data_IF_172001963930
#
_entry.id   IF_172001963930
#
_cell.length_a   1.000
_cell.length_b   1.000
_cell.length_c   1.000
_cell.angle_alpha   90.00
_cell.angle_beta   90.00
_cell.angle_gamma   90.00
#
_symmetry.space_group_name_H-M   'P 1'
#
loop_
_entity.id
_entity.type
_entity.pdbx_description
1 polymer ?
#
# COMPACT_ATOMS: atom_id res chain seq x y z
N UNK A 1 83.55 30.88 -57.63
CA UNK A 1 81.95 30.68 -57.79
C UNK A 1 81.12 29.84 -58.29
N UNK A 2 80.68 28.98 -59.02
CA UNK A 2 80.23 27.92 -59.61
C UNK A 2 80.49 26.48 -58.66
N UNK A 3 81.71 26.85 -58.17
CA UNK A 3 82.14 25.13 -57.81
C UNK A 3 81.99 25.32 -56.67
N UNK A 4 81.82 26.46 -55.75
CA UNK A 4 81.33 26.60 -54.03
C UNK A 4 79.81 26.03 -54.41
N UNK A 5 78.91 26.93 -55.10
CA UNK A 5 77.66 26.56 -55.49
C UNK A 5 77.12 25.32 -55.46
N UNK A 6 78.04 24.85 -56.19
CA UNK A 6 77.53 23.02 -56.66
C UNK A 6 78.05 22.06 -54.78
N UNK A 7 79.11 22.58 -54.57
CA UNK A 7 79.26 21.91 -53.24
C UNK A 7 78.14 22.31 -52.09
N UNK A 8 77.93 23.16 -51.93
CA UNK A 8 76.78 23.65 -51.12
C UNK A 8 75.65 23.24 -51.66
N UNK A 9 74.98 23.07 -52.81
CA UNK A 9 73.86 22.50 -53.27
C UNK A 9 73.89 21.08 -53.31
N UNK A 10 75.47 20.42 -53.33
CA UNK A 10 75.39 19.01 -52.87
C UNK A 10 75.38 18.32 -51.49
N UNK A 11 75.88 19.68 -50.25
CA UNK A 11 75.24 19.52 -48.83
C UNK A 11 74.64 19.69 -48.24
N UNK A 12 73.58 20.44 -49.06
CA UNK A 12 71.85 21.13 -49.12
C UNK A 12 71.13 19.89 -49.21
N UNK A 13 71.51 18.82 -50.38
CA UNK A 13 71.12 17.74 -50.85
C UNK A 13 71.24 16.64 -50.05
N UNK A 14 72.30 16.14 -49.84
CA UNK A 14 72.72 15.21 -48.41
C UNK A 14 72.03 15.48 -47.30
N UNK A 15 71.91 16.43 -46.26
CA UNK A 15 71.06 16.89 -45.91
C UNK A 15 69.34 16.44 -45.32
N UNK A 16 68.67 16.86 -46.39
CA UNK A 16 67.49 16.50 -46.82
C UNK A 16 67.57 15.26 -47.49
N UNK A 17 68.60 14.45 -47.90
CA UNK A 17 68.15 13.32 -48.13
C UNK A 17 68.19 12.31 -46.80
N UNK A 18 69.35 12.92 -45.79
CA UNK A 18 69.88 11.81 -44.47
C UNK A 18 68.13 12.21 -43.53
N UNK A 19 67.61 13.54 -43.94
CA UNK A 19 66.28 14.10 -42.85
C UNK A 19 65.38 13.35 -43.62
N UNK A 20 64.79 12.84 -44.99
CA UNK A 20 64.03 11.98 -45.62
C UNK A 20 64.32 10.50 -45.19
N UNK A 21 65.41 9.96 -44.85
CA UNK A 21 65.88 8.92 -44.66
C UNK A 21 65.34 8.57 -43.12
N UNK A 22 65.44 9.59 -42.20
CA UNK A 22 65.21 9.34 -41.00
C UNK A 22 63.76 9.39 -40.39
N UNK A 23 62.60 10.02 -41.48
CA UNK A 23 61.21 10.56 -41.72
C UNK A 23 61.14 9.43 -41.89
N UNK A 24 61.48 8.64 -43.14
CA UNK A 24 60.85 7.17 -43.77
C UNK A 24 61.03 5.78 -42.84
N UNK A 25 62.46 5.91 -42.16
CA UNK A 25 62.32 5.03 -40.81
C UNK A 25 61.29 5.07 -39.83
N UNK A 26 61.31 6.61 -38.94
CA UNK A 26 60.28 6.64 -37.64
C UNK A 26 58.70 6.68 -38.94
N UNK A 27 58.38 6.78 -39.53
CA UNK A 27 57.36 6.32 -40.04
C UNK A 27 57.04 4.68 -40.35
N UNK A 28 58.28 4.21 -40.23
CA UNK A 28 58.18 2.63 -40.67
C UNK A 28 57.50 2.20 -38.85
N UNK A 29 58.49 2.63 -38.17
CA UNK A 29 58.68 2.42 -36.79
C UNK A 29 57.22 2.43 -36.29
N UNK A 30 56.67 3.65 -36.03
CA UNK A 30 55.09 4.62 -35.87
C UNK A 30 54.35 2.74 -36.64
N UNK A 31 54.43 3.03 -37.90
CA UNK A 31 53.45 1.87 -38.25
C UNK A 31 53.62 0.64 -38.25
N UNK A 32 54.68 0.27 -37.93
CA UNK A 32 55.14 -1.46 -37.35
C UNK A 32 54.16 -1.23 -35.80
N UNK A 33 54.56 -0.18 -34.90
CA UNK A 33 53.61 -0.23 -33.32
C UNK A 33 51.85 0.01 -33.69
N UNK A 34 51.45 0.23 -34.57
CA UNK A 34 50.06 0.70 -34.58
C UNK A 34 49.99 -0.43 -34.72
N UNK A 35 50.43 -0.92 -36.03
CA UNK A 35 49.71 -2.60 -36.53
C UNK A 35 49.52 -3.56 -35.42
N UNK A 36 51.13 -3.57 -34.13
CA UNK A 36 51.21 -4.30 -32.94
C UNK A 36 50.33 -4.19 -31.72
N UNK A 37 49.70 -2.57 -31.94
CA UNK A 37 48.44 -2.56 -30.96
C UNK A 37 46.97 -2.74 -31.72
N UNK A 38 47.00 -2.72 -33.00
CA UNK A 38 45.82 -3.18 -33.86
C UNK A 38 45.28 -4.27 -33.45
N UNK A 39 46.83 -5.38 -33.49
CA UNK A 39 46.40 -7.03 -32.98
C UNK A 39 46.18 -7.62 -31.69
N UNK A 40 46.51 -6.59 -31.13
CA UNK A 40 46.50 -6.38 -29.57
C UNK A 40 44.85 -5.63 -28.71
N UNK A 41 44.79 -5.24 -29.76
CA UNK A 41 42.88 -4.93 -29.06
C UNK A 41 42.25 -5.45 -29.42
N UNK A 42 40.91 -5.48 -28.21
CA UNK A 42 39.85 -6.51 -28.56
C UNK A 42 39.06 -6.10 -29.62
N UNK A 43 38.09 -6.73 -29.71
CA UNK A 43 37.44 -6.90 -30.97
C UNK A 43 35.93 -5.23 -31.19
N UNK A 44 35.75 -5.25 -29.87
CA UNK A 44 35.28 -4.02 -29.36
C UNK A 44 35.73 -2.53 -29.80
N UNK A 45 37.35 -2.42 -29.49
CA UNK A 45 38.43 -1.57 -29.99
C UNK A 45 38.21 -1.50 -31.32
N UNK A 46 38.48 -2.19 -31.97
CA UNK A 46 38.89 -2.38 -33.25
C UNK A 46 37.63 -1.95 -33.83
N UNK A 47 36.15 -2.59 -33.61
CA UNK A 47 34.90 -1.68 -34.06
C UNK A 47 34.91 -0.21 -34.18
N UNK A 48 35.22 0.49 -32.90
CA UNK A 48 35.29 1.42 -32.13
C UNK A 48 36.32 2.23 -33.07
N UNK A 49 37.17 2.20 -33.41
CA UNK A 49 38.12 2.61 -34.04
C UNK A 49 38.30 2.74 -35.57
N UNK A 50 37.21 1.57 -36.38
CA UNK A 50 37.04 1.28 -37.55
C UNK A 50 35.68 2.98 -37.50
N UNK A 51 34.58 2.77 -36.35
CA UNK A 51 33.84 3.68 -36.87
C UNK A 51 34.13 5.01 -36.72
N UNK A 52 35.45 5.44 -35.99
CA UNK A 52 35.69 6.44 -35.94
C UNK A 52 36.92 7.39 -37.21
N UNK A 53 37.27 6.36 -37.42
CA UNK A 53 38.42 6.68 -38.44
C UNK A 53 38.31 7.10 -39.47
N UNK A 54 37.08 7.43 -40.01
CA UNK A 54 36.36 8.29 -41.55
C UNK A 54 36.76 9.57 -41.11
N UNK A 55 36.49 10.53 -40.15
CA UNK A 55 36.33 11.76 -39.99
C UNK A 55 37.38 12.60 -39.51
N UNK A 56 38.28 12.51 -38.70
CA UNK A 56 38.98 12.97 -37.51
C UNK A 56 40.68 13.19 -38.33
N UNK A 57 41.09 14.32 -37.97
CA UNK A 57 42.65 14.50 -38.46
C UNK A 57 43.38 14.44 -37.32
N UNK A 58 44.82 13.56 -37.74
CA UNK A 58 45.38 13.55 -37.09
C UNK A 58 46.03 14.21 -35.81
N UNK A 59 45.74 15.73 -35.91
CA UNK A 59 45.81 16.67 -34.57
C UNK A 59 44.89 16.65 -33.63
N UNK A 60 43.79 16.21 -33.91
CA UNK A 60 42.23 15.99 -33.44
C UNK A 60 42.53 14.38 -32.55
N UNK A 61 43.08 13.60 -32.99
CA UNK A 61 42.97 12.40 -32.40
C UNK A 61 44.29 12.65 -31.47
N UNK A 62 45.41 13.11 -31.79
CA UNK A 62 46.49 13.72 -30.68
C UNK A 62 45.95 14.28 -29.29
N UNK A 63 45.28 14.81 -29.94
CA UNK A 63 44.32 15.89 -28.73
C UNK A 63 43.45 14.95 -27.81
N UNK A 64 42.74 14.36 -28.26
CA UNK A 64 42.49 13.26 -27.59
C UNK A 64 42.63 12.18 -26.82
N UNK A 65 44.05 11.89 -27.57
CA UNK A 65 44.71 10.68 -26.56
C UNK A 65 45.39 11.55 -25.27
N UNK A 66 45.76 12.77 -25.79
CA UNK A 66 46.57 13.68 -24.27
C UNK A 66 45.49 13.79 -23.40
N UNK A 67 44.04 14.34 -23.82
CA UNK A 67 42.62 14.09 -22.85
C UNK A 67 42.66 13.16 -22.33
N UNK A 68 42.09 11.58 -22.71
CA UNK A 68 42.47 10.64 -21.81
C UNK A 68 43.42 10.20 -21.46
N UNK A 69 44.96 10.46 -21.47
CA UNK A 69 45.76 10.26 -20.57
C UNK A 69 46.04 11.31 -19.43
N UNK A 70 45.69 12.63 -19.71
CA UNK A 70 45.24 13.03 -18.61
C UNK A 70 44.51 12.45 -18.14
N UNK A 71 43.30 12.06 -18.41
CA UNK A 71 42.40 11.68 -17.36
C UNK A 71 42.35 10.21 -16.58
N UNK A 72 43.25 9.66 -17.15
CA UNK A 72 44.09 8.04 -16.56
C UNK A 72 45.17 8.73 -15.76
N UNK A 73 45.87 9.99 -15.66
CA UNK A 73 46.82 10.60 -15.24
C UNK A 73 46.42 11.25 -13.66
N UNK A 74 44.97 11.59 -13.76
CA UNK A 74 44.39 12.02 -12.52
C UNK A 74 44.42 10.68 -11.55
N UNK A 75 45.63 11.10 -10.64
CA UNK A 75 45.29 10.03 -9.67
C UNK A 75 44.11 9.87 -8.68
N UNK A 76 43.43 9.03 -9.52
CA UNK A 76 41.98 8.39 -8.51
C UNK A 76 42.32 7.55 -7.45
N UNK A 77 42.67 8.04 -6.34
CA UNK A 77 42.49 6.92 -5.56
C UNK A 77 42.31 5.54 -5.16
N UNK A 78 42.46 5.33 -6.66
CA UNK A 78 41.47 3.95 -6.53
C UNK A 78 42.43 2.65 -6.95
N UNK A 79 43.32 2.28 -5.54
CA UNK A 79 44.03 1.12 -5.02
C UNK A 79 42.81 -0.09 -5.62
N UNK A 80 43.28 -1.34 -5.77
CA UNK A 80 42.91 -2.42 -5.66
C UNK A 80 41.82 -2.57 -5.02
N UNK A 81 41.65 -2.50 -3.94
CA UNK A 81 39.91 -2.12 -3.03
C UNK A 81 39.14 -1.68 -3.07
N UNK A 82 39.28 -0.39 -3.96
CA UNK A 82 38.28 0.34 -4.48
C UNK A 82 38.19 -0.35 -5.56
N UNK A 83 38.46 -0.90 -6.46
CA UNK A 83 37.53 -1.83 -7.80
C UNK A 83 36.67 -2.75 -6.95
N UNK A 84 37.71 -3.61 -5.95
CA UNK A 84 37.09 -4.93 -5.07
C UNK A 84 36.13 -4.81 -4.09
N UNK A 85 36.14 -2.99 -3.68
CA UNK A 85 34.81 -2.62 -2.58
C UNK A 85 33.68 -2.49 -3.62
N UNK A 86 33.79 -1.62 -5.26
CA UNK A 86 33.36 -1.78 -6.09
C UNK A 86 32.15 -2.50 -6.40
N UNK A 87 33.06 -3.83 -6.95
CA UNK A 87 32.18 -5.18 -7.37
C UNK A 87 31.58 -6.19 -5.75
N UNK A 88 32.08 -5.96 -4.80
CA UNK A 88 30.88 -5.86 -3.58
C UNK A 88 29.73 -5.49 -3.83
N UNK A 89 30.10 -4.01 -4.06
CA UNK A 89 28.99 -3.23 -3.63
C UNK A 89 28.14 -3.39 -4.69
N UNK A 90 28.29 -3.82 -6.08
CA UNK A 90 27.36 -3.74 -7.06
C UNK A 90 26.57 -5.15 -7.01
N UNK A 91 27.54 -6.40 -6.49
CA UNK A 91 26.93 -7.37 -6.35
C UNK A 91 25.87 -7.42 -4.95
N UNK A 92 25.85 -6.94 -4.05
CA UNK A 92 24.75 -6.45 -3.20
C UNK A 92 23.97 -5.86 -3.58
N UNK A 93 24.41 -4.59 -4.56
CA UNK A 93 22.82 -4.16 -5.12
C UNK A 93 21.53 -4.58 -5.88
N UNK A 94 22.83 -6.05 -6.73
CA UNK A 94 21.85 -6.86 -7.74
C UNK A 94 20.87 -8.14 -6.78
N UNK A 95 21.59 -8.39 -6.05
CA UNK A 95 21.17 -9.25 -4.64
C UNK A 95 19.89 -8.44 -3.81
N UNK A 96 19.79 -7.37 -3.60
CA UNK A 96 18.87 -6.54 -2.77
C UNK A 96 17.85 -6.14 -3.80
N UNK A 97 18.11 -5.48 -5.29
CA UNK A 97 17.43 -5.77 -6.17
C UNK A 97 16.57 -6.88 -6.58
N UNK A 98 17.25 -8.50 -6.49
CA UNK A 98 16.23 -9.29 -6.29
C UNK A 98 15.61 -9.94 -5.43
N UNK A 99 15.58 -9.20 -4.22
CA UNK A 99 15.01 -9.56 -2.80
C UNK A 99 14.15 -8.73 -3.27
N UNK A 100 14.29 -7.58 -3.23
CA UNK A 100 13.17 -6.56 -3.57
C UNK A 100 12.25 -6.94 -4.40
N UNK A 101 12.08 -6.93 -5.46
CA UNK A 101 11.48 -7.81 -6.59
C UNK A 101 10.84 -8.96 -6.18
N UNK A 102 11.64 -9.85 -5.66
CA UNK A 102 10.55 -10.81 -4.87
C UNK A 102 9.46 -10.61 -3.95
N UNK A 103 10.01 -9.54 -2.78
CA UNK A 103 9.35 -9.30 -1.98
C UNK A 103 8.12 -8.39 -2.23
N UNK A 104 8.47 -8.01 -3.17
CA UNK A 104 6.76 -6.91 -4.30
C UNK A 104 5.78 -8.17 -4.42
N UNK A 105 6.67 -8.73 -5.29
CA UNK A 105 5.65 -10.07 -6.07
C UNK A 105 5.30 -10.96 -4.91
N UNK A 106 5.67 -11.04 -3.77
CA UNK A 106 5.41 -11.75 -2.87
C UNK A 106 3.76 -10.57 -2.24
N UNK A 107 4.11 -9.71 -1.60
CA UNK A 107 3.14 -8.78 -1.19
C UNK A 107 2.03 -8.36 -2.12
N UNK A 108 2.40 -8.55 -3.62
CA UNK A 108 1.00 -8.56 -4.65
C UNK A 108 0.03 -9.21 -4.32
N UNK A 109 0.34 -10.79 -4.50
CA UNK A 109 0.51 -12.10 -4.23
C UNK A 109 -0.58 -12.12 -2.78
N UNK A 110 -0.19 -11.55 -1.44
CA UNK A 110 -0.78 -11.66 -0.36
C UNK A 110 -2.09 -10.52 -0.73
N UNK A 111 -2.21 -9.26 -1.21
CA UNK A 111 -2.95 -7.98 -1.30
C UNK A 111 -4.18 -8.85 -2.19
N UNK A 112 -3.70 -9.20 -3.20
CA UNK A 112 -4.52 -10.27 -4.23
C UNK A 112 -5.79 -11.11 -3.28
N UNK A 113 -4.84 -12.13 -2.99
CA UNK A 113 -5.59 -12.65 -1.87
C UNK A 113 -6.34 -12.15 -0.69
N UNK A 114 -6.05 -11.28 0.05
CA UNK A 114 -7.11 -10.72 0.94
C UNK A 114 -8.01 -9.66 0.16
N UNK A 115 -8.09 -9.54 -1.00
CA UNK A 115 -9.19 -8.92 -1.97
C UNK A 115 -9.97 -10.02 -2.00
N UNK A 116 -9.87 -10.97 -2.55
CA UNK A 116 -10.22 -12.55 -2.99
C UNK A 116 -11.37 -12.50 -1.72
N UNK A 117 -10.49 -12.83 -0.72
CA UNK A 117 -11.33 -13.20 0.55
C UNK A 117 -12.56 -12.25 1.04
N UNK A 118 -11.72 -10.97 0.91
CA UNK A 118 -12.75 -9.51 1.21
C UNK A 118 -13.98 -9.76 0.24
N UNK A 119 -14.01 -9.71 -1.12
CA UNK A 119 -14.87 -9.89 -2.15
C UNK A 119 -16.40 -11.18 -1.49
N UNK A 120 -15.58 -12.62 -1.32
CA UNK A 120 -16.59 -13.04 -0.85
C UNK A 120 -17.57 -13.03 0.28
N UNK A 121 -16.59 -12.12 1.37
CA UNK A 121 -17.14 -11.87 2.68
C UNK A 121 -18.00 -10.57 2.78
N UNK A 122 -17.80 -9.87 2.68
CA UNK A 122 -18.15 -8.47 2.58
C UNK A 122 -19.44 -8.24 2.40
N UNK A 123 -19.70 -8.51 0.99
CA UNK A 123 -21.35 -8.38 0.74
C UNK A 123 -22.14 -8.91 1.92
N UNK A 124 -22.17 -9.91 2.29
CA UNK A 124 -22.93 -10.96 2.83
C UNK A 124 -22.76 -10.26 4.30
N UNK A 125 -21.83 -9.59 4.73
CA UNK A 125 -21.49 -8.75 5.87
C UNK A 125 -22.14 -7.33 6.06
N UNK A 126 -21.49 -6.50 4.75
CA UNK A 126 -23.15 -5.45 4.54
C UNK A 126 -24.23 -6.20 4.38
N UNK A 127 -24.74 -6.63 4.20
CA UNK A 127 -26.34 -7.04 3.99
C UNK A 127 -26.56 -7.58 5.04
N UNK A 128 -26.32 -7.69 6.28
CA UNK A 128 -26.69 -8.35 6.97
C UNK A 128 -26.36 -7.15 8.43
N UNK A 129 -25.55 -6.31 8.08
CA UNK A 129 -25.60 -5.02 8.59
C UNK A 129 -26.56 -3.78 8.30
N UNK A 130 -27.15 -3.78 7.20
CA UNK A 130 -28.11 -3.55 6.83
C UNK A 130 -29.52 -3.87 7.01
N UNK A 131 -29.63 -5.13 7.35
CA UNK A 131 -30.96 -5.78 8.12
C UNK A 131 -31.42 -5.22 9.50
N UNK A 132 -29.87 -5.21 9.78
CA UNK A 132 -30.24 -4.69 11.31
C UNK A 132 -29.86 -3.36 11.67
N UNK A 133 -29.27 -2.34 10.85
CA UNK A 133 -29.99 -1.32 10.54
C UNK A 133 -31.31 -1.06 10.31
N UNK A 134 -32.23 -1.61 9.10
CA UNK A 134 -33.59 -1.67 8.84
C UNK A 134 -34.54 -1.63 10.20
N UNK A 135 -34.07 -2.63 11.10
CA UNK A 135 -34.80 -3.33 12.28
C UNK A 135 -34.85 -2.00 13.06
N UNK A 136 -33.23 -2.08 13.35
CA UNK A 136 -33.06 -0.44 14.39
C UNK A 136 -33.41 0.89 14.34
N UNK A 137 -33.41 1.20 12.52
CA UNK A 137 -34.22 2.46 12.23
C UNK A 137 -35.52 2.59 12.82
N UNK A 138 -36.06 1.23 12.40
CA UNK A 138 -38.07 1.25 12.45
C UNK A 138 -38.04 1.53 13.90
N UNK A 139 -37.55 0.54 14.82
CA UNK A 139 -37.49 0.71 16.29
C UNK A 139 -37.27 1.64 16.95
N UNK A 140 -36.58 2.52 16.52
CA UNK A 140 -36.34 3.69 17.05
C UNK A 140 -37.28 5.25 16.26
N UNK A 141 -37.39 4.90 15.35
CA UNK A 141 -38.91 5.59 14.71
C UNK A 141 -40.04 5.77 15.43
N UNK A 142 -40.62 4.40 16.05
CA UNK A 142 -42.06 4.39 16.90
C UNK A 142 -41.93 4.98 17.85
N UNK A 143 -40.44 5.32 18.21
CA UNK A 143 -40.44 6.58 19.41
C UNK A 143 -40.11 7.75 19.30
N UNK A 144 -40.21 8.02 17.80
CA UNK A 144 -39.93 9.46 17.42
C UNK A 144 -38.26 9.92 17.72
N UNK A 145 -37.46 8.67 17.48
CA UNK A 145 -36.27 9.12 17.96
C UNK A 145 -35.58 8.54 16.38
N UNK A 146 -34.86 9.16 15.89
CA UNK A 146 -33.27 7.94 14.73
C UNK A 146 -32.30 7.71 15.62
N UNK A 147 -32.15 6.19 15.01
CA UNK A 147 -31.05 5.64 15.11
C UNK A 147 -30.63 4.75 13.71
N UNK A 148 -29.13 4.60 13.40
CA UNK A 148 -28.46 4.62 12.49
C UNK A 148 -27.36 2.98 13.42
N UNK A 149 -27.55 1.80 12.13
CA UNK A 149 -26.17 0.42 12.38
C UNK A 149 -25.49 1.03 11.31
N UNK A 150 -24.23 0.82 11.03
CA UNK A 150 -23.40 0.93 9.86
C UNK A 150 -21.97 0.59 10.69
N UNK A 151 -21.42 -0.24 9.41
CA UNK A 151 -19.95 -0.83 9.41
C UNK A 151 -19.11 0.55 9.11
N UNK A 152 -18.22 0.43 10.54
CA UNK A 152 -16.77 1.57 10.18
C UNK A 152 -15.84 0.13 9.59
N UNK A 153 -15.00 1.37 8.91
CA UNK A 153 -14.08 0.58 8.34
C UNK A 153 -12.53 1.44 7.98
N UNK A 154 -11.89 0.65 8.54
CA UNK A 154 -10.35 1.43 7.98
C UNK A 154 -9.66 0.63 6.67
N UNK A 155 -9.24 1.57 5.68
CA UNK A 155 -8.86 1.49 4.40
C UNK A 155 -7.89 0.16 4.66
N UNK A 156 -7.10 0.57 5.74
CA UNK A 156 -5.78 -0.63 5.78
C UNK A 156 -5.50 -1.31 6.93
N UNK A 157 -6.66 -1.52 7.99
CA UNK A 157 -6.52 -2.49 9.16
C UNK A 157 -7.78 -2.67 9.87
N UNK A 158 -8.02 -4.04 9.30
CA UNK A 158 -9.37 -4.85 9.32
C UNK A 158 -9.62 -4.52 10.73
N UNK A 159 -8.67 -4.85 11.95
CA UNK A 159 -8.86 -4.85 13.15
C UNK A 159 -9.53 -3.54 13.49
N UNK A 160 -9.46 -2.86 13.05
CA UNK A 160 -9.86 -1.38 13.62
C UNK A 160 -11.62 -1.23 12.88
N UNK A 161 -12.00 -2.15 12.38
CA UNK A 161 -12.95 -2.64 11.18
C UNK A 161 -14.23 -2.75 13.07
N UNK A 162 -15.43 -2.37 12.98
CA UNK A 162 -16.80 -2.24 14.22
C UNK A 162 -17.68 -1.91 13.39
N UNK A 163 -18.69 -2.03 14.69
CA UNK A 163 -19.95 -1.67 14.16
C UNK A 163 -20.02 -0.55 14.69
N UNK A 164 -20.17 1.02 14.40
CA UNK A 164 -21.08 2.57 14.65
C UNK A 164 -22.11 2.70 14.90
N UNK A 165 -22.68 1.84 16.05
CA UNK A 165 -24.00 2.64 16.64
C UNK A 165 -24.72 4.07 16.87
N UNK A 166 -25.25 4.62 15.83
CA UNK A 166 -25.49 6.40 15.75
C UNK A 166 -27.10 6.24 16.48
N UNK A 167 -27.19 7.52 17.27
CA UNK A 167 -28.49 7.89 18.10
C UNK A 167 -28.56 9.56 17.85
N UNK A 168 -29.93 9.58 17.61
CA UNK A 168 -30.41 10.66 18.52
C UNK A 168 -31.21 10.80 18.97
N UNK A 169 -31.93 11.18 19.47
CA UNK A 169 -33.01 11.21 20.97
C UNK A 169 -34.18 12.58 20.73
N UNK A 170 -33.32 13.45 20.51
CA UNK A 170 -33.81 15.10 20.88
C UNK A 170 -33.83 15.67 19.18
N UNK A 171 -34.97 16.32 18.58
CA UNK A 171 -35.08 17.07 17.50
C UNK A 171 -33.86 17.76 17.19
N UNK A 172 -33.66 18.59 18.12
CA UNK A 172 -32.41 19.48 17.92
C UNK A 172 -30.96 18.91 17.90
N UNK A 173 -30.89 17.73 18.32
CA UNK A 173 -29.98 17.00 18.32
C UNK A 173 -29.19 16.43 16.65
N UNK A 174 -28.31 16.63 16.60
CA UNK A 174 -27.52 15.65 15.33
C UNK A 174 -27.59 14.18 15.46
N UNK A 175 -27.86 12.70 14.79
CA UNK A 175 -27.38 11.87 14.67
C UNK A 175 -25.72 11.70 15.22
N UNK A 176 -25.71 10.79 16.35
CA UNK A 176 -24.13 10.93 17.34
C UNK A 176 -23.91 9.35 17.58
N UNK A 177 -22.77 9.26 18.04
CA UNK A 177 -21.95 8.08 18.22
C UNK A 177 -22.44 7.33 19.42
N UNK A 178 -23.04 6.13 19.38
CA UNK A 178 -23.04 5.66 21.05
C UNK A 178 -22.21 6.13 21.75
N UNK A 179 -21.62 6.57 22.84
CA UNK A 179 -20.69 6.67 23.60
C UNK A 179 -20.87 6.48 25.00
N UNK A 180 -20.16 6.16 25.94
CA UNK A 180 -20.38 5.94 27.81
C UNK A 180 -20.54 7.69 28.16
N UNK A 181 -20.11 8.71 27.53
CA UNK A 181 -19.74 10.13 27.76
C UNK A 181 -21.19 10.43 27.01
N UNK A 182 -21.52 10.56 26.01
CA UNK A 182 -22.25 11.69 25.05
C UNK A 182 -23.98 11.19 25.45
N UNK A 183 -24.49 10.48 25.69
CA UNK A 183 -25.77 9.88 25.98
C UNK A 183 -25.96 9.50 27.41
N UNK A 184 -27.15 10.01 28.08
CA UNK A 184 -27.79 9.44 29.74
C UNK A 184 -27.35 7.83 29.60
N UNK A 185 -27.08 7.26 30.81
CA UNK A 185 -27.21 6.13 31.33
C UNK A 185 -29.01 5.38 30.79
N UNK A 186 -29.82 5.75 30.53
CA UNK A 186 -31.30 5.37 30.16
C UNK A 186 -31.25 5.32 28.29
N UNK A 187 -30.45 6.13 27.97
CA UNK A 187 -30.52 6.44 26.67
C UNK A 187 -29.80 4.88 25.67
N UNK A 188 -28.38 5.20 26.85
CA UNK A 188 -27.76 4.06 26.11
C UNK A 188 -28.52 2.42 26.40
N UNK A 189 -28.91 2.47 27.81
CA UNK A 189 -29.41 1.06 28.04
C UNK A 189 -30.64 0.85 26.75
N UNK A 190 -31.06 1.88 26.53
CA UNK A 190 -32.49 1.76 25.59
C UNK A 190 -31.73 1.26 23.70
N UNK A 191 -30.91 2.45 23.86
CA UNK A 191 -30.15 2.43 22.60
C UNK A 191 -29.28 -0.03 22.14
N UNK A 192 -29.03 -0.08 23.40
CA UNK A 192 -28.25 -1.39 23.85
C UNK A 192 -29.47 -2.43 23.20
N UNK A 193 -30.44 -2.13 24.19
CA UNK A 193 -31.54 -3.14 24.10
C UNK A 193 -32.39 -3.36 22.83
N UNK A 194 -32.77 -1.41 22.19
CA UNK A 194 -33.00 -2.41 20.68
C UNK A 194 -32.58 -2.93 19.70
N UNK A 195 -30.78 -2.41 19.94
CA UNK A 195 -29.74 -2.90 18.80
C UNK A 195 -29.70 -4.32 19.18
N UNK A 196 -29.76 -5.35 20.36
CA UNK A 196 -29.87 -6.52 20.52
C UNK A 196 -31.13 -7.26 20.17
N UNK A 197 -31.97 -6.48 20.48
CA UNK A 197 -34.16 -6.67 19.82
C UNK A 197 -33.61 -7.26 18.15
N UNK A 198 -32.79 -6.58 17.74
CA UNK A 198 -32.81 -6.27 16.27
C UNK A 198 -31.51 -7.63 15.55
N UNK A 199 -30.95 -7.82 16.11
CA UNK A 199 -29.99 -8.58 16.12
C UNK A 199 -30.56 -10.14 17.06
N UNK A 200 -31.44 -10.51 17.94
CA UNK A 200 -32.29 -11.54 17.89
C UNK A 200 -33.21 -11.59 16.79
N UNK A 201 -33.77 -11.03 16.25
CA UNK A 201 -34.93 -11.15 15.34
C UNK A 201 -34.31 -11.63 13.84
N UNK A 202 -33.02 -11.51 13.82
CA UNK A 202 -32.78 -11.51 12.73
C UNK A 202 -31.74 -13.73 12.99
N UNK A 203 -31.78 -13.68 14.37
CA UNK A 203 -30.43 -15.03 14.11
C UNK A 203 -31.86 -15.78 14.58
N UNK A 204 -33.09 -15.93 14.35
CA UNK A 204 -34.03 -17.23 14.24
C UNK A 204 -33.83 -18.08 15.36
N UNK A 205 -33.55 -17.71 16.78
CA UNK A 205 -33.30 -19.06 17.84
C UNK A 205 -34.64 -19.49 18.40
N UNK A 206 -34.82 -20.44 18.21
CA UNK A 206 -35.72 -21.55 18.59
C UNK A 206 -36.26 -21.08 19.94
N UNK A 207 -35.07 -20.52 20.89
CA UNK A 207 -35.84 -19.49 22.14
C UNK A 207 -34.86 -18.56 22.78
N UNK A 208 -35.26 -17.37 23.35
CA UNK A 208 -34.73 -16.24 24.23
C UNK A 208 -35.02 -16.37 25.53
N UNK A 209 -34.07 -16.20 26.28
CA UNK A 209 -34.23 -16.11 27.99
C UNK A 209 -33.47 -14.29 28.02
N UNK A 210 -34.19 -13.09 28.51
CA UNK A 210 -33.85 -12.35 28.54
C UNK A 210 -33.83 -11.81 30.16
N UNK A 211 -33.06 -11.54 31.00
CA UNK A 211 -33.31 -11.59 32.54
C UNK A 211 -33.11 -9.86 32.79
N UNK A 212 -33.90 -9.21 33.35
CA UNK A 212 -33.73 -7.51 33.88
C UNK A 212 -33.45 -6.49 32.80
N UNK A 213 -34.04 -6.84 31.84
CA UNK A 213 -33.87 -6.44 30.63
C UNK A 213 -34.03 -4.18 30.57
N UNK A 214 -35.23 -4.39 31.72
CA UNK A 214 -35.73 -2.80 32.11
C UNK A 214 -35.26 -2.22 32.98
N UNK A 215 -34.04 -2.81 33.68
CA UNK A 215 -33.30 -2.35 34.75
C UNK A 215 -32.44 -0.58 34.37
N UNK A 216 -32.71 0.42 35.57
CA UNK A 216 -31.97 1.57 35.14
C UNK A 216 -32.73 2.57 34.04
N UNK A 217 -34.28 2.12 33.03
CA UNK A 217 -34.42 2.74 32.64
C UNK A 217 -35.63 3.72 33.20
N UNK A 218 -36.16 5.21 32.47
CA UNK A 218 -37.29 5.41 33.48
C UNK A 218 -38.33 4.65 32.49
N UNK A 219 -39.56 5.02 32.78
CA UNK A 219 -40.82 4.01 33.02
C UNK A 219 -41.46 4.49 31.65
N UNK A 220 -40.61 5.45 30.90
CA UNK A 220 -41.50 5.70 29.51
C UNK A 220 -40.24 5.04 28.22
N UNK A 221 -39.22 4.35 28.89
CA UNK A 221 -38.57 3.79 27.74
C UNK A 221 -38.52 2.62 28.25
N UNK A 222 -38.86 2.15 29.51
CA UNK A 222 -39.01 0.67 29.79
C UNK A 222 -40.49 0.35 29.29
N UNK A 223 -41.80 0.73 28.93
CA UNK A 223 -42.75 0.90 28.00
C UNK A 223 -42.64 0.78 26.81
N UNK A 224 -41.58 1.51 26.27
CA UNK A 224 -40.93 1.31 24.92
C UNK A 224 -40.39 -0.06 24.42
N UNK A 225 -39.53 -0.01 25.38
CA UNK A 225 -39.06 -1.65 24.61
C UNK A 225 -40.02 -2.54 24.98
N UNK A 226 -40.71 -2.87 26.45
CA UNK A 226 -42.15 -4.08 26.22
C UNK A 226 -42.87 -3.84 25.23
N UNK A 227 -43.17 -2.64 25.26
CA UNK A 227 -44.16 -2.68 23.49
C UNK A 227 -43.42 -3.24 22.15
N UNK A 228 -41.98 -2.81 22.08
CA UNK A 228 -41.60 -3.30 21.07
C UNK A 228 -41.25 -4.64 20.96
N UNK A 229 -40.80 -5.22 22.57
CA UNK A 229 -40.43 -6.66 22.47
C UNK A 229 -41.77 -7.32 22.27
N UNK A 230 -42.62 -7.20 22.81
CA UNK A 230 -44.28 -7.92 22.40
C UNK A 230 -44.76 -7.75 20.88
N UNK A 231 -44.10 -7.05 20.35
CA UNK A 231 -44.68 -6.66 18.84
C UNK A 231 -43.55 -7.51 18.23
N UNK A 232 -42.47 -7.58 18.12
CA UNK A 232 -41.59 -8.60 18.03
C UNK A 232 -41.38 -10.01 18.44
N UNK A 233 -41.89 -10.26 19.57
CA UNK A 233 -42.10 -11.63 19.97
C UNK A 233 -42.97 -12.62 20.09
N UNK A 234 -44.69 -11.87 19.81
CA UNK A 234 -45.99 -12.40 19.96
C UNK A 234 -46.34 -12.68 18.12
N UNK A 235 -45.30 -12.89 17.22
CA UNK A 235 -45.22 -13.24 16.11
C UNK A 235 -45.32 -14.89 16.08
N UNK A 236 -46.40 -15.66 14.81
CA UNK A 236 -46.54 -16.57 15.03
C UNK A 236 -45.09 -17.16 14.20
N UNK A 237 -44.22 -16.47 13.68
CA UNK A 237 -42.68 -16.63 13.05
C UNK A 237 -42.01 -16.70 14.35
N UNK A 238 -42.22 -15.97 15.42
CA UNK A 238 -40.80 -15.78 16.57
C UNK A 238 -41.09 -17.23 17.18
N UNK A 239 -39.41 -17.24 17.99
CA UNK A 239 -39.18 -18.25 18.32
C UNK A 239 -39.52 -17.83 20.19
N UNK A 240 -39.68 -19.40 21.08
CA UNK A 240 -40.45 -18.70 22.43
C UNK A 240 -39.39 -17.62 23.21
N UNK A 241 -40.11 -16.91 23.46
CA UNK A 241 -39.29 -15.86 24.34
C UNK A 241 -39.61 -15.79 25.97
N UNK A 242 -38.72 -15.79 26.74
CA UNK A 242 -38.23 -15.93 28.20
C UNK A 242 -38.05 -14.19 28.41
N UNK A 243 -39.05 -13.34 29.44
CA UNK A 243 -38.71 -12.10 29.75
C UNK A 243 -38.47 -12.49 31.39
N UNK A 244 -37.63 -12.33 32.31
CA UNK A 244 -37.51 -12.16 33.71
C UNK A 244 -37.30 -10.63 33.76
N UNK A 245 -38.23 -10.42 34.78
CA UNK A 245 -38.16 -8.96 35.50
C UNK A 245 -38.71 -8.78 36.75
N UNK A 246 -38.13 -7.93 37.70
CA UNK A 246 -38.91 -7.93 38.76
C UNK A 246 -40.05 -6.63 39.01
N UNK A 247 -40.37 -6.11 38.15
CA UNK A 247 -41.20 -5.19 38.33
C UNK A 247 -42.24 -5.47 36.82
N UNK A 248 -43.34 -4.98 37.33
CA UNK A 248 -44.55 -4.67 36.49
C UNK A 248 -45.38 -3.32 36.07
N UNK A 249 -44.70 -2.84 35.42
CA UNK A 249 -45.04 -1.42 35.37
C UNK A 249 -46.62 -1.51 34.35
N UNK A 250 -47.46 -0.36 35.12
CA UNK A 250 -48.92 -0.15 34.87
C UNK A 250 -48.98 0.52 33.42
N UNK A 251 -49.68 -0.53 32.49
CA UNK A 251 -49.49 0.46 31.26
C UNK A 251 -49.04 -0.59 30.19
N UNK A 252 -48.52 -1.45 30.36
CA UNK A 252 -47.42 -2.40 29.77
C UNK A 252 -48.68 -2.91 28.65
N UNK A 253 -47.87 -3.26 27.24
CA UNK A 253 -48.52 -3.63 26.23
C UNK A 253 -48.69 -5.24 26.50
N UNK A 254 -49.98 -5.76 26.27
CA UNK A 254 -50.41 -7.70 26.09
C UNK A 254 -50.63 -8.09 25.21
N UNK A 255 -50.44 -9.18 24.57
CA UNK A 255 -50.76 -10.04 23.65
C UNK A 255 -51.45 -11.47 23.83
N UNK A 256 -52.28 -11.75 22.94
CA UNK A 256 -53.03 -13.07 23.44
C UNK A 256 -52.21 -14.17 23.36
N UNK A 257 -50.56 -14.31 22.92
CA UNK A 257 -50.21 -15.12 22.65
C UNK A 257 -49.01 -14.99 23.78
N UNK A 258 -48.99 -14.29 24.76
CA UNK A 258 -47.84 -13.86 25.86
C UNK A 258 -48.53 -14.14 27.18
N UNK A 259 -47.89 -14.87 28.42
CA UNK A 259 -48.10 -15.54 29.21
C UNK A 259 -47.54 -15.00 30.30
N UNK A 260 -47.93 -14.53 31.36
CA UNK A 260 -47.45 -13.83 32.01
C UNK A 260 -47.98 -14.89 33.21
N UNK A 261 -46.31 -15.09 34.25
CA UNK A 261 -46.17 -15.58 35.40
C UNK A 261 -45.90 -15.02 36.77
N UNK A 262 -46.34 -14.91 37.76
CA UNK A 262 -46.48 -14.48 38.88
C UNK A 262 -46.08 -15.14 40.29
N UNK A 263 -44.21 -15.21 40.33
CA UNK A 263 -43.66 -15.89 41.51
C UNK A 263 -43.90 -15.05 42.21
N UNK A 264 -44.66 -15.83 43.49
CA UNK A 264 -44.50 -15.36 45.14
C UNK A 264 -42.95 -15.50 45.93
#
# INVERSE_FOLDING_TARGET
EHRTRVEEAETALRSVLDDFTAVKSQTKELQARAQQQWRNATDEVQAMVQSQAEDESVAQLEAQLARLQAQLEVPWGVGPSVLETFRERKEKILELQRSLEGGRAERERCVSAMQRVEEQWLPALEALIQAVNERFSAAFDRMKCAGEVRLARDATHYEKWGIDILVKFRDTERLQLLTGQRQSGGERSLATILYLLSLTELSRTPFSLVDEINQGMDPRAERAVHSQMVAMTCTPEAGQYFLITPKLLPGLAYHELMKVLIIN
#
